data_IF_087710533217
#
_entry.id   IF_087710533217
#
_cell.length_a   1.000
_cell.length_b   1.000
_cell.length_c   1.000
_cell.angle_alpha   90.00
_cell.angle_beta   90.00
_cell.angle_gamma   90.00
#
_symmetry.space_group_name_H-M   'P 1'
#
loop_
_entity.id
_entity.type
_entity.pdbx_description
1 polymer ?
#
# COMPACT_ATOMS: atom_id res chain seq x y z
N UNK A 1 28.79 8.93 -3.45
CA UNK A 1 29.04 8.97 -1.69
C UNK A 1 28.06 7.53 -1.70
N UNK A 2 28.81 6.64 -0.51
CA UNK A 2 28.24 5.58 0.23
C UNK A 2 26.99 6.58 1.08
N UNK A 3 25.59 6.25 1.06
CA UNK A 3 24.61 6.97 2.12
C UNK A 3 24.84 6.47 3.59
N UNK A 4 25.27 7.48 4.26
CA UNK A 4 25.79 7.51 5.69
C UNK A 4 24.58 6.84 6.90
N UNK A 5 23.17 6.40 5.74
CA UNK A 5 22.14 6.73 6.15
C UNK A 5 21.47 5.40 7.68
N UNK A 6 22.43 4.49 7.43
CA UNK A 6 22.70 3.53 7.89
C UNK A 6 24.03 2.89 9.00
N UNK A 7 24.56 3.82 8.52
CA UNK A 7 26.34 3.83 9.27
C UNK A 7 26.29 2.62 10.75
N UNK A 8 25.46 3.64 11.24
CA UNK A 8 25.45 2.35 12.77
C UNK A 8 24.66 1.35 13.00
N UNK A 9 24.39 0.69 11.99
CA UNK A 9 23.64 -0.88 11.57
C UNK A 9 24.80 -1.44 11.20
N UNK A 10 24.87 -2.75 11.80
CA UNK A 10 26.10 -4.01 12.34
C UNK A 10 25.81 -4.55 10.73
N UNK A 11 24.55 -4.94 10.16
CA UNK A 11 24.09 -5.55 9.11
C UNK A 11 23.48 -4.41 7.92
N UNK A 12 24.46 -4.63 6.76
CA UNK A 12 24.19 -3.69 5.93
C UNK A 12 22.81 -4.19 4.53
N UNK A 13 21.77 -4.48 4.69
CA UNK A 13 20.76 -5.44 4.29
C UNK A 13 19.17 -4.23 4.47
N UNK A 14 18.64 -4.66 3.38
CA UNK A 14 17.09 -4.11 4.06
C UNK A 14 16.82 -5.34 4.05
N UNK A 15 15.74 -5.25 5.19
CA UNK A 15 14.58 -6.50 5.26
C UNK A 15 13.21 -5.86 4.83
N UNK A 16 12.33 -6.46 3.60
CA UNK A 16 11.23 -5.66 3.29
C UNK A 16 10.10 -6.73 3.61
N UNK A 17 8.84 -7.07 4.49
CA UNK A 17 8.15 -7.18 4.87
C UNK A 17 7.03 -6.93 4.14
N UNK A 18 6.14 -8.35 3.62
CA UNK A 18 4.65 -7.92 3.21
C UNK A 18 3.51 -7.45 4.78
N UNK A 19 2.81 -7.41 4.54
CA UNK A 19 2.09 -6.70 5.71
C UNK A 19 1.20 -7.73 6.30
N UNK A 20 0.23 -7.88 5.77
CA UNK A 20 -1.25 -9.24 6.33
C UNK A 20 -0.98 -10.66 6.22
N UNK A 21 -0.63 -11.35 6.82
CA UNK A 21 0.04 -12.42 7.08
C UNK A 21 1.53 -12.95 7.99
N UNK A 22 2.62 -12.05 7.13
CA UNK A 22 3.87 -12.11 7.69
C UNK A 22 4.02 -11.67 8.88
N UNK A 23 3.56 -9.74 9.05
CA UNK A 23 3.61 -9.64 10.50
C UNK A 23 2.47 -8.99 11.28
N UNK A 24 1.12 -9.78 10.65
CA UNK A 24 -0.21 -10.01 11.41
C UNK A 24 -0.91 -10.95 10.96
N UNK A 25 -1.88 -11.38 11.43
CA UNK A 25 -2.87 -12.20 11.21
C UNK A 25 -3.69 -11.08 9.86
N UNK A 26 -4.50 -12.15 9.11
CA UNK A 26 -5.32 -11.38 8.11
C UNK A 26 -6.50 -10.37 8.97
N UNK A 27 -5.99 -9.32 8.19
CA UNK A 27 -7.15 -8.23 8.97
C UNK A 27 -6.97 -7.56 10.16
N UNK A 28 -6.32 -8.02 11.23
CA UNK A 28 -6.05 -7.59 12.37
C UNK A 28 -4.46 -6.91 12.61
N UNK A 29 -4.46 -6.37 13.78
CA UNK A 29 -3.21 -5.67 14.33
C UNK A 29 -2.31 -6.92 15.01
N UNK A 30 -1.16 -5.93 14.65
CA UNK A 30 -0.18 -6.90 14.90
C UNK A 30 0.26 -7.32 16.68
N UNK A 31 0.57 -8.57 16.90
CA UNK A 31 0.93 -8.94 18.00
C UNK A 31 2.36 -7.76 18.85
N UNK A 32 1.92 -7.57 20.20
CA UNK A 32 2.94 -7.00 20.60
C UNK A 32 4.15 -7.70 20.85
N UNK A 33 4.14 -9.00 20.89
CA UNK A 33 6.16 -9.16 20.26
C UNK A 33 6.44 -9.67 19.02
N UNK A 34 5.46 -9.69 17.52
CA UNK A 34 6.28 -8.96 16.70
C UNK A 34 6.95 -7.54 16.54
N UNK A 35 6.07 -6.70 17.06
CA UNK A 35 6.53 -5.20 17.44
C UNK A 35 7.81 -5.12 18.04
N UNK A 36 8.09 -6.04 19.03
CA UNK A 36 9.00 -6.27 19.80
C UNK A 36 9.99 -6.23 19.25
N UNK A 37 9.62 -7.92 18.26
CA UNK A 37 11.07 -8.45 17.57
C UNK A 37 11.89 -7.50 16.58
N UNK A 38 10.02 -6.67 15.76
CA UNK A 38 10.98 -5.74 14.87
C UNK A 38 11.82 -4.48 15.52
N UNK A 39 11.13 -4.20 16.76
CA UNK A 39 12.23 -2.77 16.86
C UNK A 39 13.52 -3.19 17.61
N UNK A 40 13.93 -4.52 17.90
CA UNK A 40 15.14 -5.67 17.92
C UNK A 40 15.39 -5.34 16.61
N UNK A 41 15.08 -6.08 15.42
CA UNK A 41 15.64 -6.07 14.40
C UNK A 41 16.23 -4.95 13.91
N UNK A 42 15.21 -3.54 13.95
CA UNK A 42 15.61 -2.41 13.26
C UNK A 42 16.97 -1.75 13.76
N UNK A 43 17.46 -2.14 15.35
CA UNK A 43 18.49 -1.94 15.84
C UNK A 43 20.06 -2.23 14.94
N UNK A 44 19.60 -3.40 14.79
CA UNK A 44 20.55 -4.57 13.79
C UNK A 44 20.52 -4.09 12.19
N UNK A 45 19.46 -4.00 11.21
CA UNK A 45 19.42 -4.17 9.93
C UNK A 45 18.28 -3.01 9.45
N UNK A 46 18.70 -2.10 8.00
CA UNK A 46 17.38 -1.43 8.05
C UNK A 46 15.76 -2.48 7.64
N UNK A 47 14.74 -1.90 8.07
CA UNK A 47 13.43 -2.31 8.07
C UNK A 47 12.96 -1.61 7.25
N UNK A 48 11.70 -2.19 6.11
CA UNK A 48 10.41 -1.53 5.83
C UNK A 48 9.11 -2.78 5.79
N UNK A 49 7.98 -2.36 5.53
CA UNK A 49 7.51 -3.17 4.73
C UNK A 49 6.51 -2.61 3.44
N UNK A 50 6.20 -3.37 2.69
CA UNK A 50 5.46 -2.98 1.27
C UNK A 50 4.31 -4.04 1.52
N UNK A 51 3.17 -3.01 1.36
CA UNK A 51 2.07 -3.40 1.08
C UNK A 51 0.58 -3.01 0.15
N UNK A 52 -0.11 -3.54 -0.39
CA UNK A 52 -0.90 -3.32 -1.41
C UNK A 52 -2.30 -2.15 -1.07
N UNK A 53 -2.37 -2.17 0.58
CA UNK A 53 -3.11 -1.03 1.10
C UNK A 53 -2.65 0.19 1.23
N UNK A 54 -3.63 1.21 1.48
CA UNK A 54 -3.69 2.29 1.62
C UNK A 54 -2.78 2.47 2.75
N UNK A 55 -2.06 3.86 3.24
CA UNK A 55 -1.36 3.75 4.69
C UNK A 55 -1.69 3.83 6.15
N UNK A 56 -3.25 4.56 5.84
CA UNK A 56 -3.95 3.94 6.93
C UNK A 56 -4.47 3.15 7.44
N UNK A 57 -4.67 1.90 6.56
CA UNK A 57 -4.91 0.36 6.88
C UNK A 57 -3.76 0.10 7.36
N UNK A 58 -2.43 0.25 6.77
CA UNK A 58 -1.50 -0.51 7.34
C UNK A 58 -1.29 0.27 8.54
N UNK A 59 -1.53 1.45 8.75
CA UNK A 59 -1.39 1.74 10.08
C UNK A 59 -2.37 0.99 11.48
N UNK A 60 -3.39 1.11 10.99
CA UNK A 60 -4.30 0.58 12.10
C UNK A 60 -3.83 -1.21 12.01
N UNK A 61 -2.95 -1.60 11.33
CA UNK A 61 -2.51 -2.67 11.69
C UNK A 61 -1.42 -2.79 12.62
N UNK A 62 -0.43 -1.40 11.76
CA UNK A 62 1.44 -2.23 12.64
C UNK A 62 1.59 -0.75 13.67
N UNK A 63 0.65 -0.12 14.18
CA UNK A 63 0.31 1.17 14.61
C UNK A 63 -0.07 0.35 16.33
N UNK A 64 1.06 0.77 17.35
CA UNK A 64 0.54 0.31 18.50
C UNK A 64 0.59 1.57 19.59
N UNK A 65 -0.69 1.37 20.01
CA UNK A 65 -0.70 3.01 21.51
C UNK A 65 -0.68 3.92 20.47
N UNK A 66 -0.97 4.16 19.12
CA UNK A 66 -0.95 5.10 18.78
C UNK A 66 0.11 5.73 18.24
N UNK A 67 1.23 4.86 17.92
CA UNK A 67 2.87 5.18 17.35
C UNK A 67 2.55 5.57 16.44
N UNK A 68 3.54 5.89 15.02
CA UNK A 68 3.73 6.32 13.97
C UNK A 68 4.38 5.63 13.10
N UNK A 69 3.43 4.51 12.70
CA UNK A 69 4.54 3.96 11.55
C UNK A 69 5.46 3.64 10.76
N UNK A 70 5.03 4.87 10.34
CA UNK A 70 6.58 5.48 9.05
C UNK A 70 7.39 5.83 10.30
N UNK A 71 7.43 6.11 11.29
CA UNK A 71 8.48 6.00 12.51
C UNK A 71 9.24 5.04 13.20
N UNK A 72 8.61 3.78 13.27
CA UNK A 72 8.56 2.83 13.79
C UNK A 72 9.29 1.56 12.77
N UNK A 73 9.56 1.83 11.37
CA UNK A 73 10.52 1.56 10.46
C UNK A 73 11.05 2.56 9.33
N UNK A 74 12.40 2.19 8.80
CA UNK A 74 13.02 3.03 8.00
C UNK A 74 12.33 3.12 6.83
N UNK A 75 12.09 1.98 6.06
CA UNK A 75 10.84 2.35 4.78
C UNK A 75 9.56 1.90 5.02
N UNK A 76 8.54 2.56 4.31
CA UNK A 76 7.63 2.62 4.73
C UNK A 76 6.56 2.65 3.47
N UNK A 77 6.45 0.93 2.47
CA UNK A 77 5.65 1.10 1.18
C UNK A 77 4.20 1.06 1.29
N UNK A 78 3.14 1.82 1.35
CA UNK A 78 2.12 1.88 0.96
C UNK A 78 1.97 1.75 -0.48
N UNK A 79 0.47 1.17 -1.00
CA UNK A 79 -0.02 1.24 -2.30
C UNK A 79 0.89 0.63 -3.21
N UNK A 80 1.82 -0.45 -3.27
CA UNK A 80 3.30 -0.81 -3.44
C UNK A 80 4.00 -0.48 -3.52
N UNK A 81 3.96 0.46 -2.84
CA UNK A 81 5.71 1.73 -2.73
C UNK A 81 5.06 3.24 -3.86
N UNK A 82 3.57 3.73 -4.59
CA UNK A 82 3.10 4.69 -4.77
C UNK A 82 3.21 5.70 -3.52
N UNK A 83 2.93 5.19 -2.03
CA UNK A 83 3.40 6.13 -1.28
C UNK A 83 4.33 5.43 -0.29
N UNK A 84 5.31 6.02 -0.42
CA UNK A 84 6.74 5.38 0.17
C UNK A 84 7.79 6.48 0.34
N UNK A 85 7.53 6.25 2.28
CA UNK A 85 8.61 6.72 3.07
C UNK A 85 9.87 6.37 2.88
N UNK A 86 11.07 7.09 3.66
CA UNK A 86 12.52 6.72 4.29
C UNK A 86 12.81 7.33 5.41
N UNK A 87 13.20 7.35 6.25
CA UNK A 87 13.31 8.00 8.44
C UNK A 87 12.23 8.84 8.23
N UNK A 88 11.03 8.78 8.44
CA UNK A 88 10.02 9.49 8.81
C UNK A 88 9.81 10.76 7.38
N UNK A 89 10.43 10.78 5.93
CA UNK A 89 10.71 11.60 5.07
C UNK A 89 9.91 10.96 3.74
N UNK A 90 8.75 11.63 3.06
CA UNK A 90 8.25 11.12 2.11
C UNK A 90 8.91 11.06 0.80
N UNK A 91 9.02 9.94 0.00
CA UNK A 91 9.97 9.83 -1.14
C UNK A 91 8.91 10.43 -2.56
N UNK A 92 9.53 10.46 -3.69
CA UNK A 92 8.32 10.96 -4.57
C UNK A 92 7.75 9.67 -4.77
N UNK A 93 6.44 10.26 -5.37
CA UNK A 93 4.99 9.48 -5.18
C UNK A 93 4.67 9.54 -6.77
N UNK A 94 3.89 8.38 -6.85
CA UNK A 94 3.77 8.04 -8.72
C UNK A 94 2.50 7.77 -8.21
N UNK A 95 1.21 8.32 -9.46
CA UNK A 95 0.01 7.91 -9.63
C UNK A 95 -0.30 6.70 -11.08
N UNK A 96 -1.26 6.26 -10.87
CA UNK A 96 -1.89 5.87 -12.48
C UNK A 96 -2.00 7.04 -13.42
N UNK A 97 -2.66 7.69 -12.91
CA UNK A 97 -3.35 9.05 -13.97
C UNK A 97 -1.87 9.40 -14.14
N UNK A 98 -0.76 10.03 -13.34
CA UNK A 98 0.26 10.13 -13.81
C UNK A 98 1.61 9.64 -14.39
N UNK A 99 0.69 8.60 -14.67
CA UNK A 99 1.69 7.76 -15.47
C UNK A 99 1.02 7.80 -17.06
N UNK A 100 -0.23 7.40 -16.84
CA UNK A 100 -1.08 6.60 -17.86
C UNK A 100 -2.01 8.23 -18.71
N UNK A 101 -1.82 9.29 -17.93
CA UNK A 101 -2.56 10.49 -18.67
C UNK A 101 -3.77 10.27 -18.88
N UNK A 102 -4.54 11.77 -18.88
CA UNK A 102 -5.88 11.89 -19.06
C UNK A 102 -6.27 11.20 -20.78
N UNK A 103 -5.20 11.77 -21.58
CA UNK A 103 -5.65 11.42 -22.83
C UNK A 103 -5.97 9.91 -22.95
N UNK A 104 -5.15 8.91 -22.54
CA UNK A 104 -5.59 7.87 -22.77
C UNK A 104 -6.60 6.76 -21.48
N UNK A 105 -6.70 7.53 -20.38
CA UNK A 105 -7.48 7.27 -19.65
C UNK A 105 -8.94 7.41 -19.66
N UNK A 106 -9.88 8.45 -20.88
CA UNK A 106 -10.62 8.64 -20.81
C UNK A 106 -11.20 7.89 -21.63
N UNK A 107 -10.78 7.44 -22.93
CA UNK A 107 -10.87 6.55 -23.91
C UNK A 107 -11.24 4.79 -23.45
N UNK A 108 -10.61 4.50 -22.38
CA UNK A 108 -10.47 3.52 -21.79
C UNK A 108 -11.62 3.54 -20.61
N UNK A 109 -12.02 4.76 -19.91
CA UNK A 109 -12.93 4.64 -19.01
C UNK A 109 -14.52 4.49 -20.18
N UNK A 110 -14.46 5.50 -20.44
CA UNK A 110 -15.75 5.64 -21.89
C UNK A 110 -16.21 3.66 -22.42
N UNK A 111 -15.22 3.42 -22.86
CA UNK A 111 -15.23 1.77 -23.34
C UNK A 111 -15.55 1.11 -22.54
N UNK A 112 -15.06 0.83 -20.98
CA UNK A 112 -15.48 0.17 -19.80
C UNK A 112 -17.05 0.90 -19.68
N UNK A 113 -17.26 1.94 -19.69
CA UNK A 113 -18.59 2.27 -18.94
C UNK A 113 -19.95 1.94 -20.33
N UNK A 114 -19.42 2.16 -21.46
CA UNK A 114 -20.32 1.83 -22.66
C UNK A 114 -20.22 -0.13 -22.67
N UNK A 115 -19.40 -0.75 -22.25
CA UNK A 115 -19.19 -2.08 -22.60
C UNK A 115 -20.38 -2.77 -21.00
N UNK A 116 -20.15 -2.16 -20.59
CA UNK A 116 -20.48 -2.51 -19.04
C UNK A 116 -22.82 -2.53 -18.88
N UNK A 117 -22.82 -1.17 -19.59
CA UNK A 117 -24.30 -0.67 -19.59
C UNK A 117 -25.19 -2.22 -20.84
N UNK A 118 -23.86 -2.10 -21.55
CA UNK A 118 -25.24 -3.67 -22.33
C UNK A 118 -24.51 -4.61 -22.09
N UNK A 119 -23.90 -5.01 -20.96
CA UNK A 119 -23.69 -6.45 -20.74
C UNK A 119 -25.62 -7.09 -19.89
N UNK A 120 -25.63 -8.22 -20.43
CA UNK A 120 -27.04 -8.99 -19.76
C UNK A 120 -26.38 -9.70 -18.85
N UNK A 121 -26.72 -8.99 -17.72
CA UNK A 121 -25.97 -9.66 -16.81
C UNK A 121 -27.45 -10.01 -15.62
N UNK A 122 -27.55 -10.80 -14.50
CA UNK A 122 -28.50 -11.16 -13.55
C UNK A 122 -28.79 -9.52 -12.86
N UNK A 123 -27.79 -9.36 -11.91
CA UNK A 123 -27.53 -7.66 -11.24
C UNK A 123 -26.53 -7.12 -11.78
N UNK A 124 -26.96 -5.36 -11.54
CA UNK A 124 -26.00 -4.38 -11.78
C UNK A 124 -26.58 -3.57 -10.51
N UNK A 125 -25.35 -3.26 -10.05
CA UNK A 125 -25.36 -2.15 -8.78
C UNK A 125 -24.96 -1.09 -8.90
N UNK A 126 -23.63 -0.47 -8.12
CA UNK A 126 -23.06 0.78 -8.45
C UNK A 126 -21.37 0.68 -8.75
N UNK A 127 -21.08 1.42 -9.07
CA UNK A 127 -19.29 1.54 -8.22
C UNK A 127 -18.54 0.32 -9.53
N UNK A 128 -19.07 0.40 -10.96
CA UNK A 128 -18.40 -0.21 -12.27
C UNK A 128 -16.77 0.09 -11.96
N UNK A 129 -16.46 1.22 -12.07
CA UNK A 129 -15.07 1.92 -12.30
C UNK A 129 -14.79 2.62 -11.05
N UNK A 130 -14.07 1.50 -10.16
CA UNK A 130 -13.09 2.71 -9.07
C UNK A 130 -11.93 2.71 -8.89
N UNK A 131 -11.90 4.35 -9.36
CA UNK A 131 -10.35 4.62 -9.09
C UNK A 131 -9.86 4.69 -8.17
N UNK A 132 -8.17 4.02 -8.20
CA UNK A 132 -7.47 4.29 -7.33
C UNK A 132 -6.02 4.87 -7.42
N UNK A 133 -5.14 5.47 -6.55
CA UNK A 133 -4.30 5.47 -6.85
C UNK A 133 -3.33 5.02 -8.18
N UNK A 134 -2.93 3.67 -7.84
CA UNK A 134 -2.24 3.14 -8.37
C UNK A 134 -3.11 2.09 -9.75
N UNK A 135 -4.14 1.88 -9.83
CA UNK A 135 -5.26 1.29 -10.55
C UNK A 135 -6.65 2.10 -10.70
N UNK A 136 -6.76 1.45 -11.84
CA UNK A 136 -8.55 0.69 -11.65
C UNK A 136 -9.29 -0.26 -11.30
N UNK A 137 -10.13 -0.43 -10.67
CA UNK A 137 -10.54 -1.48 -10.58
C UNK A 137 -12.35 -1.71 -11.12
N UNK A 138 -11.80 -2.69 -11.80
CA UNK A 138 -13.81 -2.79 -12.71
C UNK A 138 -14.23 -3.96 -12.17
N UNK A 139 -15.62 -3.84 -12.32
CA UNK A 139 -16.44 -4.64 -11.48
C UNK A 139 -18.14 -4.79 -12.85
N UNK A 140 -18.40 -5.73 -13.30
CA UNK A 140 -19.89 -5.46 -14.29
C UNK A 140 -20.49 -5.56 -13.30
N UNK A 141 -20.77 -6.54 -12.10
CA UNK A 141 -21.63 -6.21 -11.33
C UNK A 141 -21.95 -4.66 -10.30
N UNK A 142 -20.92 -3.76 -10.09
CA UNK A 142 -20.43 -3.42 -9.11
C UNK A 142 -20.06 -3.46 -7.55
N UNK A 143 -18.89 -2.66 -7.25
CA UNK A 143 -18.72 -2.90 -6.34
C UNK A 143 -19.37 -3.09 -4.96
N UNK A 144 -20.77 -2.62 -4.88
CA UNK A 144 -21.53 -2.09 -3.73
C UNK A 144 -22.59 -3.30 -3.87
N UNK A 145 -22.43 -4.45 -5.00
CA UNK A 145 -23.48 -5.44 -4.85
C UNK A 145 -22.77 -6.09 -3.44
N UNK A 146 -24.34 -6.64 -3.00
CA UNK A 146 -24.58 -7.17 -1.35
C UNK A 146 -24.58 -8.59 -1.75
#
# INVERSE_FOLDING_TARGET
MVSSVFADRPVKKLVLFDVDGPLTFARQAAHPDMIAVLKDLKKKVAIGFVGGSDLVKISEQLSVNGSNVVEDFDYAFAENGLTAYKMGKPLASQSFIKFLGEDKYKPLVNFILHYIADLDIPIKRGTFVEFRKGMINVSPIGRNAT
#
